data_IF_754713127484
#
_entry.id   IF_754713127484
#
_cell.length_a   1.000
_cell.length_b   1.000
_cell.length_c   1.000
_cell.angle_alpha   90.00
_cell.angle_beta   90.00
_cell.angle_gamma   90.00
#
_symmetry.space_group_name_H-M   'P 1'
#
loop_
_entity.id
_entity.type
_entity.pdbx_description
1 polymer ?
#
# COMPACT_ATOMS: atom_id res chain seq x y z
N UNK A 1 2.28 18.66 5.10
CA UNK A 1 3.30 17.61 6.46
C UNK A 1 2.91 16.55 6.13
N UNK A 2 4.29 16.17 5.29
CA UNK A 2 3.74 14.30 4.97
C UNK A 2 3.74 13.44 5.81
N UNK A 3 2.97 12.20 5.43
CA UNK A 3 3.19 11.03 6.05
C UNK A 3 4.49 10.25 5.90
N UNK A 4 5.57 10.22 6.13
CA UNK A 4 6.87 9.72 5.94
C UNK A 4 6.84 8.31 6.89
N UNK A 5 7.01 7.50 5.98
CA UNK A 5 7.50 6.11 7.11
C UNK A 5 9.19 6.08 7.34
N UNK A 6 9.54 5.81 8.42
CA UNK A 6 10.78 5.96 9.54
C UNK A 6 11.88 6.08 8.62
N UNK A 7 12.78 6.58 8.05
CA UNK A 7 13.71 6.46 7.79
C UNK A 7 14.40 6.83 6.56
N UNK A 8 13.23 7.27 5.67
CA UNK A 8 14.07 7.68 4.46
C UNK A 8 12.93 8.57 3.63
N UNK A 9 13.41 9.79 3.24
CA UNK A 9 12.83 10.81 2.73
C UNK A 9 11.89 10.45 1.51
N UNK A 10 11.12 8.69 1.44
CA UNK A 10 10.23 8.32 0.44
C UNK A 10 8.82 8.53 0.88
N UNK A 11 8.14 9.32 -0.47
CA UNK A 11 6.64 9.30 -0.13
C UNK A 11 6.03 8.01 -0.10
N UNK A 12 5.14 7.77 0.57
CA UNK A 12 3.92 6.53 0.73
C UNK A 12 3.76 5.53 -0.42
N UNK A 13 3.37 6.90 -1.21
CA UNK A 13 3.17 6.42 -2.69
C UNK A 13 4.94 5.43 -3.06
N UNK A 14 5.67 5.85 -3.52
CA UNK A 14 6.94 5.47 -3.38
C UNK A 14 7.61 4.05 -3.08
N UNK A 15 6.80 4.01 -1.55
CA UNK A 15 7.44 3.27 -0.89
C UNK A 15 6.53 1.87 -1.16
N UNK A 16 5.10 2.23 -1.65
CA UNK A 16 4.35 0.99 -2.35
C UNK A 16 4.73 0.68 -3.56
N UNK A 17 4.84 1.85 -4.54
CA UNK A 17 5.52 1.30 -5.76
C UNK A 17 7.06 0.36 -5.86
N UNK A 18 7.75 0.58 -4.85
CA UNK A 18 8.92 -0.25 -4.45
C UNK A 18 8.67 -2.06 -4.27
N UNK A 19 7.46 -1.96 -3.39
CA UNK A 19 6.65 -3.19 -3.01
C UNK A 19 6.11 -3.70 -3.77
N UNK A 20 5.25 -3.04 -4.67
CA UNK A 20 4.46 -4.04 -5.50
C UNK A 20 4.86 -4.19 -6.90
N UNK A 21 5.57 -3.54 -6.89
CA UNK A 21 6.70 -3.53 -8.77
C UNK A 21 7.33 -4.51 -9.07
N UNK A 22 7.73 -5.48 -7.87
CA UNK A 22 8.63 -6.83 -8.31
C UNK A 22 7.37 -7.89 -8.65
N UNK A 23 6.29 -7.62 -7.52
CA UNK A 23 4.72 -8.81 -7.85
C UNK A 23 4.27 -7.88 -9.05
N UNK A 24 4.25 -7.65 -10.07
CA UNK A 24 3.37 -7.03 -10.82
C UNK A 24 3.95 -8.36 -11.91
N UNK A 25 4.96 -8.55 -11.95
CA UNK A 25 5.23 -9.59 -13.42
C UNK A 25 5.01 -11.15 -12.86
N UNK A 26 4.37 -11.13 -11.89
CA UNK A 26 3.39 -12.49 -11.60
C UNK A 26 2.06 -12.52 -11.02
N UNK A 27 1.67 -11.72 -11.64
CA UNK A 27 0.33 -11.45 -11.16
C UNK A 27 0.05 -11.10 -9.76
N UNK A 28 -0.66 -10.08 -9.30
CA UNK A 28 -1.55 -9.35 -8.24
C UNK A 28 -2.26 -10.16 -8.09
N UNK A 29 -2.67 -10.78 -6.94
CA UNK A 29 -4.20 -11.03 -6.61
C UNK A 29 -4.62 -10.36 -5.27
N UNK A 30 -5.78 -9.93 -5.03
CA UNK A 30 -5.82 -9.22 -4.16
C UNK A 30 -5.64 -9.19 -2.74
N UNK A 31 -5.45 -10.55 -2.49
CA UNK A 31 -4.94 -11.00 -1.06
C UNK A 31 -3.48 -10.57 -0.74
N UNK A 32 -3.00 -10.51 -1.85
CA UNK A 32 -1.15 -10.04 -1.97
C UNK A 32 -0.68 -8.56 -1.39
N UNK A 33 -2.48 -8.21 -2.25
CA UNK A 33 -2.13 -6.20 -1.77
C UNK A 33 -2.64 -6.35 -0.49
N UNK A 34 -3.41 -6.94 0.38
CA UNK A 34 -3.96 -6.79 1.42
C UNK A 34 -3.14 -7.21 2.26
N UNK A 35 -2.15 -8.40 2.32
CA UNK A 35 -0.79 -8.29 3.07
C UNK A 35 0.05 -7.72 2.89
N UNK A 36 0.06 -6.91 1.91
CA UNK A 36 1.48 -5.52 1.84
C UNK A 36 0.62 -4.89 2.46
N UNK A 37 -0.92 -3.76 2.23
CA UNK A 37 -1.30 -3.06 2.86
C UNK A 37 -1.17 -2.83 4.32
N UNK A 38 -1.37 -4.51 4.73
CA UNK A 38 -1.08 -4.46 6.42
C UNK A 38 0.17 -4.49 7.04
N UNK A 39 1.24 -4.40 6.16
CA UNK A 39 2.65 -4.25 6.57
C UNK A 39 2.99 -2.58 6.58
N UNK A 40 2.31 -1.61 6.11
CA UNK A 40 2.17 -0.27 5.79
C UNK A 40 1.67 0.41 7.57
N UNK A 41 2.03 0.72 8.43
CA UNK A 41 2.01 1.32 9.68
C UNK A 41 1.34 2.73 9.24
N UNK A 42 0.55 3.24 10.05
CA UNK A 42 -0.58 4.52 10.22
C UNK A 42 -0.21 4.42 11.68
N UNK A 43 0.12 5.91 12.19
CA UNK A 43 0.13 6.65 12.99
C UNK A 43 -1.63 7.33 13.20
N UNK A 44 -2.04 6.93 14.23
CA UNK A 44 -3.72 7.71 14.38
C UNK A 44 -3.25 8.54 15.69
N UNK A 45 -4.26 9.34 15.87
CA UNK A 45 -3.89 9.85 17.58
C UNK A 45 -2.92 10.31 17.67
N UNK A 46 -2.20 11.36 17.04
CA UNK A 46 -1.14 11.82 17.22
C UNK A 46 0.17 11.04 17.59
N UNK A 47 -0.42 9.68 16.82
CA UNK A 47 0.81 8.41 16.68
C UNK A 47 0.36 7.65 17.78
N UNK A 48 -0.75 7.88 18.65
CA UNK A 48 -1.09 6.90 20.24
C UNK A 48 -1.55 5.34 19.57
N UNK A 49 -2.15 5.47 18.26
CA UNK A 49 -2.60 4.03 17.64
C UNK A 49 -1.99 3.86 16.64
N UNK A 50 -1.52 2.89 16.62
CA UNK A 50 -0.95 2.35 15.26
C UNK A 50 -1.91 1.00 15.13
N UNK A 51 -2.23 1.11 13.16
CA UNK A 51 -3.71 0.95 12.70
C UNK A 51 -2.68 0.41 11.30
N UNK A 52 -2.98 -0.18 10.43
CA UNK A 52 -2.31 -0.93 9.17
C UNK A 52 -2.86 0.13 8.24
N UNK A 53 -2.38 0.70 7.31
CA UNK A 53 -2.87 0.73 5.74
C UNK A 53 -3.98 0.27 5.67
N UNK A 54 -4.20 -0.67 5.72
CA UNK A 54 -5.68 -1.96 5.44
C UNK A 54 -6.51 -1.51 6.11
N UNK A 55 -6.20 -1.38 7.74
CA UNK A 55 -7.42 -1.18 8.54
C UNK A 55 -7.89 0.12 8.07
N UNK A 56 -7.71 1.37 7.78
CA UNK A 56 -8.13 2.61 7.99
C UNK A 56 -8.78 2.98 6.03
N UNK A 57 -8.55 2.15 5.12
CA UNK A 57 -8.95 2.23 3.97
C UNK A 57 -10.22 1.47 4.08
N UNK A 58 -11.02 2.40 3.34
CA UNK A 58 -12.04 1.57 2.44
C UNK A 58 -12.13 0.30 1.93
N UNK A 59 -13.02 -0.60 2.06
CA UNK A 59 -12.55 -2.14 1.62
C UNK A 59 -12.82 -2.07 0.05
N UNK A 60 -13.12 -1.17 -0.41
CA UNK A 60 -13.52 -1.42 -1.70
C UNK A 60 -12.38 -0.53 -2.76
N UNK A 61 -11.11 -0.11 -1.95
CA UNK A 61 -10.39 0.51 -2.48
C UNK A 61 -9.21 -0.31 -2.43
N UNK A 62 -8.92 -1.96 -2.43
CA UNK A 62 -8.08 -3.19 -2.70
C UNK A 62 -8.22 -3.67 -4.22
N UNK A 63 -9.62 -3.65 -4.52
CA UNK A 63 -9.90 -3.98 -5.70
C UNK A 63 -9.13 -3.06 -6.93
N UNK A 64 -10.00 -1.91 -6.62
CA UNK A 64 -9.16 -0.73 -7.07
C UNK A 64 -7.64 -0.91 -7.41
N UNK A 65 -7.06 -0.94 -6.67
CA UNK A 65 -5.26 -1.18 -7.01
C UNK A 65 -5.15 -2.24 -7.39
N UNK A 66 -5.49 -3.24 -7.28
CA UNK A 66 -5.50 -4.58 -8.13
C UNK A 66 -5.82 -4.36 -9.36
N UNK A 67 -6.82 -3.74 -10.00
CA UNK A 67 -7.00 -3.27 -11.30
C UNK A 67 -5.82 -2.13 -11.84
N UNK A 68 -5.67 -1.46 -11.12
CA UNK A 68 -5.02 0.02 -11.87
C UNK A 68 -3.52 -1.22 -11.48
N UNK A 69 -2.97 -1.98 -11.14
CA UNK A 69 -2.18 -3.02 -11.40
C UNK A 69 -1.95 -3.63 -12.39
N UNK A 70 -2.95 -4.76 -12.34
CA UNK A 70 -3.11 -5.15 -13.58
C UNK A 70 -3.52 -4.40 -15.07
N UNK A 71 -3.83 -3.55 -15.02
CA UNK A 71 -3.41 -2.68 -16.12
C UNK A 71 -2.59 -1.64 -16.55
N UNK A 72 -1.54 -1.24 -15.70
CA UNK A 72 -0.24 -1.01 -15.67
C UNK A 72 0.19 -2.31 -15.70
N UNK A 73 0.53 -3.73 -15.90
CA UNK A 73 1.29 -4.59 -16.00
C UNK A 73 0.92 -5.15 -17.43
N UNK A 74 -0.31 -4.87 -18.25
CA UNK A 74 -0.57 -4.94 -19.70
C UNK A 74 -0.55 -4.10 -20.43
N UNK A 75 0.69 -2.83 -19.84
CA UNK A 75 0.91 -1.76 -20.84
C UNK A 75 2.32 -1.81 -20.63
#
# INVERSE_FOLDING_TARGET
MGAGVPGSSIKMSQALAQQLGPQLSRGLRESDVEGMLQKVPVKLGAGKLKASLFDVMPSMCVGDLVRLCEEYARR
#
